data_IF_832671939929
#
_entry.id   IF_832671939929
#
_cell.length_a   1.000
_cell.length_b   1.000
_cell.length_c   1.000
_cell.angle_alpha   90.00
_cell.angle_beta   90.00
_cell.angle_gamma   90.00
#
_symmetry.space_group_name_H-M   'P 1'
#
loop_
_entity.id
_entity.type
_entity.pdbx_description
1 polymer ?
#
# COMPACT_ATOMS: atom_id res chain seq x y z
N UNK A 1 39.98 14.38 21.43
CA UNK A 1 38.47 15.49 21.67
C UNK A 1 38.11 15.63 20.17
N UNK A 2 38.92 16.02 19.45
CA UNK A 2 38.53 16.01 18.19
C UNK A 2 37.74 15.12 17.39
N UNK A 3 38.66 13.86 17.24
CA UNK A 3 38.17 12.37 16.91
C UNK A 3 36.65 12.44 16.73
N UNK A 4 36.01 12.08 18.11
CA UNK A 4 34.77 11.94 18.70
C UNK A 4 33.81 13.38 18.25
N UNK A 5 34.29 14.51 18.35
CA UNK A 5 33.75 15.42 17.52
C UNK A 5 32.71 15.16 16.35
N UNK A 6 34.94 14.68 15.20
CA UNK A 6 34.05 14.14 13.74
C UNK A 6 33.13 13.04 13.74
N UNK A 7 32.90 12.19 14.23
CA UNK A 7 32.28 11.34 14.52
C UNK A 7 30.63 11.58 14.98
N UNK A 8 30.46 12.19 15.76
CA UNK A 8 29.55 13.12 16.48
C UNK A 8 28.49 13.94 15.38
N UNK A 9 29.75 14.68 13.96
CA UNK A 9 29.26 15.50 13.44
C UNK A 9 29.33 14.05 12.58
N UNK A 10 29.38 13.52 12.01
CA UNK A 10 29.22 12.76 10.48
C UNK A 10 27.95 11.78 11.38
N UNK A 11 27.95 11.13 12.23
CA UNK A 11 26.83 10.49 12.94
C UNK A 11 25.39 11.66 13.03
N UNK A 12 25.56 12.66 13.29
CA UNK A 12 24.39 13.78 12.78
C UNK A 12 24.12 13.93 11.60
N UNK A 13 25.21 14.14 10.62
CA UNK A 13 24.54 14.48 9.01
C UNK A 13 23.99 13.12 8.42
N UNK A 14 24.76 12.03 9.02
CA UNK A 14 23.99 10.78 8.44
C UNK A 14 22.64 10.75 8.73
N UNK A 15 22.39 10.88 10.55
CA UNK A 15 21.04 10.91 10.60
C UNK A 15 19.89 11.98 9.78
N UNK A 16 20.80 13.07 9.89
CA UNK A 16 19.78 14.10 8.75
C UNK A 16 19.70 13.78 7.34
N UNK A 17 20.70 13.30 6.65
CA UNK A 17 20.35 12.58 5.38
C UNK A 17 19.18 11.60 5.40
N UNK A 18 18.68 10.40 6.68
CA UNK A 18 17.58 9.87 6.93
C UNK A 18 16.50 10.58 6.63
N UNK A 19 15.68 11.16 5.99
CA UNK A 19 14.72 11.97 6.05
C UNK A 19 13.79 11.63 7.04
N UNK A 20 12.90 12.43 8.07
CA UNK A 20 11.91 12.30 8.90
C UNK A 20 11.14 11.13 8.61
N UNK A 21 10.78 10.05 9.57
CA UNK A 21 9.90 8.85 9.15
C UNK A 21 8.56 9.60 8.87
N UNK A 22 7.67 10.72 9.18
CA UNK A 22 6.54 11.52 9.16
C UNK A 22 6.70 11.74 7.62
N UNK A 23 7.91 12.51 7.09
CA UNK A 23 7.62 12.15 5.67
C UNK A 23 8.08 11.10 4.29
N UNK A 24 8.25 9.89 4.85
CA UNK A 24 8.40 8.97 4.40
C UNK A 24 7.10 8.41 3.88
N UNK A 25 6.81 8.44 5.54
CA UNK A 25 4.95 7.97 5.53
C UNK A 25 4.19 8.96 4.54
N UNK A 26 4.11 10.04 4.36
CA UNK A 26 3.54 11.04 3.40
C UNK A 26 4.00 10.70 2.02
N UNK A 27 5.20 10.55 1.38
CA UNK A 27 5.73 9.81 0.54
C UNK A 27 5.37 8.65 0.11
N UNK A 28 5.29 7.35 0.48
CA UNK A 28 4.58 6.09 0.71
C UNK A 28 3.15 6.73 0.14
N UNK A 29 2.15 7.03 1.23
CA UNK A 29 1.31 7.41 0.57
C UNK A 29 1.00 7.82 -0.64
N UNK A 30 1.35 8.95 -0.75
CA UNK A 30 1.70 9.66 -2.41
C UNK A 30 2.01 8.52 -3.71
N UNK A 31 3.15 7.89 -3.56
CA UNK A 31 3.43 6.58 -4.11
C UNK A 31 2.06 5.48 -4.55
N UNK A 32 1.07 5.38 -3.27
CA UNK A 32 0.34 4.59 -3.62
C UNK A 32 -0.40 5.35 -4.70
N UNK A 33 -0.88 6.23 -3.88
CA UNK A 33 -1.77 6.80 -4.79
C UNK A 33 -2.12 7.10 -6.35
N UNK A 34 -0.58 7.41 -6.61
CA UNK A 34 0.37 7.28 -8.20
C UNK A 34 0.33 5.85 -8.73
N UNK A 35 0.58 5.15 -7.92
CA UNK A 35 0.43 3.81 -8.81
C UNK A 35 -0.98 3.18 -8.60
N UNK A 36 -2.12 3.27 -8.33
CA UNK A 36 -3.43 3.07 -8.92
C UNK A 36 -4.06 3.61 -9.67
N UNK A 37 -3.64 5.36 -9.96
CA UNK A 37 -3.82 5.81 -10.66
C UNK A 37 -2.92 5.68 -12.16
N UNK A 38 -1.76 5.26 -11.94
CA UNK A 38 -1.09 4.49 -13.40
C UNK A 38 -1.71 3.14 -13.58
N UNK A 39 -2.06 2.14 -12.62
CA UNK A 39 -2.55 0.93 -12.86
C UNK A 39 -3.92 1.23 -13.65
N UNK A 40 -4.36 2.32 -13.14
CA UNK A 40 -5.77 2.51 -14.06
C UNK A 40 -6.13 2.46 -15.10
N UNK A 41 -5.14 4.31 -15.33
CA UNK A 41 -4.54 4.41 -16.43
C UNK A 41 -4.30 3.14 -17.60
N UNK A 42 -3.57 2.96 -17.50
CA UNK A 42 -2.79 1.52 -18.37
C UNK A 42 -3.71 0.47 -18.72
N UNK A 43 -4.56 0.36 -17.70
CA UNK A 43 -5.45 -1.11 -17.61
C UNK A 43 -6.90 -0.40 -18.88
N UNK A 44 -7.24 0.60 -18.79
CA UNK A 44 -8.60 1.64 -19.52
C UNK A 44 -7.73 1.67 -20.56
N UNK A 45 -6.66 1.86 -20.95
CA UNK A 45 -6.22 2.12 -22.31
C UNK A 45 -5.77 0.48 -22.99
N UNK A 46 -5.18 0.00 -22.21
CA UNK A 46 -5.27 -1.60 -22.83
C UNK A 46 -6.29 -2.07 -23.50
N UNK A 47 -7.07 -1.86 -22.87
CA UNK A 47 -8.86 -2.19 -22.78
C UNK A 47 -9.12 -1.88 -24.01
N UNK A 48 -9.23 -0.61 -23.77
CA UNK A 48 -9.17 0.18 -25.02
C UNK A 48 -8.97 -0.24 -26.66
N UNK A 49 -7.48 0.13 -26.47
CA UNK A 49 -6.67 0.37 -27.50
C UNK A 49 -6.64 -1.20 -28.36
N UNK A 50 -6.73 -2.56 -27.86
CA UNK A 50 -6.92 -3.53 -28.21
C UNK A 50 -8.24 -4.43 -28.17
N UNK A 51 -9.39 -3.60 -27.51
CA UNK A 51 -10.67 -3.92 -27.64
C UNK A 51 -10.99 -5.49 -26.81
N UNK A 52 -10.19 -5.49 -25.96
CA UNK A 52 -10.03 -6.51 -25.10
C UNK A 52 -11.22 -6.99 -24.53
N UNK A 53 -11.46 -8.17 -25.06
CA UNK A 53 -13.20 -8.65 -24.88
C UNK A 53 -13.24 -8.89 -22.90
N UNK A 54 -14.30 -9.01 -22.73
CA UNK A 54 -14.45 -8.71 -21.42
C UNK A 54 -14.11 -10.32 -20.87
N UNK A 55 -13.98 -11.57 -21.23
CA UNK A 55 -13.55 -12.84 -20.65
C UNK A 55 -12.21 -12.62 -20.59
N UNK A 56 -11.47 -11.89 -21.24
CA UNK A 56 -9.91 -11.44 -21.16
C UNK A 56 -9.44 -10.18 -20.62
N UNK A 57 -10.53 -9.77 -20.19
CA UNK A 57 -9.51 -8.20 -19.06
C UNK A 57 -8.17 -8.73 -18.34
N UNK A 58 -8.62 -9.96 -17.67
CA UNK A 58 -6.68 -10.32 -16.75
C UNK A 58 -5.74 -10.35 -17.49
N UNK A 59 -5.54 -9.99 -18.85
CA UNK A 59 -4.45 -9.91 -19.72
C UNK A 59 -3.84 -8.09 -19.54
N UNK A 60 -5.08 -7.48 -20.02
CA UNK A 60 -4.51 -6.19 -19.32
C UNK A 60 -4.32 -5.81 -18.23
N UNK A 61 -4.88 -6.63 -17.05
CA UNK A 61 -4.85 -6.17 -15.63
C UNK A 61 -3.49 -6.77 -15.12
N UNK A 62 -2.83 -8.07 -15.88
CA UNK A 62 -1.50 -8.32 -15.70
C UNK A 62 -0.32 -7.26 -15.91
N UNK A 63 -0.52 -6.82 -16.61
CA UNK A 63 0.42 -5.64 -17.89
C UNK A 63 0.05 -4.39 -17.29
N UNK A 64 -0.70 -4.18 -16.25
CA UNK A 64 -0.87 -3.11 -15.83
C UNK A 64 -0.69 -2.75 -14.14
N UNK A 65 -0.52 -4.23 -13.90
CA UNK A 65 -0.47 -4.36 -12.54
C UNK A 65 0.89 -4.53 -11.85
N UNK A 66 2.08 -5.17 -13.28
CA UNK A 66 3.29 -5.54 -13.31
C UNK A 66 4.03 -3.78 -13.70
N UNK A 67 3.04 -2.90 -14.23
CA UNK A 67 4.26 -1.93 -14.22
C UNK A 67 4.02 -1.09 -13.12
N UNK A 68 2.69 -1.01 -12.13
CA UNK A 68 2.27 -0.08 -11.38
C UNK A 68 3.12 -1.15 -10.14
N UNK A 69 3.65 -2.34 -9.97
CA UNK A 69 4.27 -3.19 -8.92
C UNK A 69 6.13 -2.05 -9.27
N UNK A 70 6.33 -2.06 -10.66
CA UNK A 70 7.84 -2.16 -10.57
C UNK A 70 7.93 -0.54 -11.14
N UNK A 71 6.90 0.29 -10.60
CA UNK A 71 6.75 2.17 -10.31
C UNK A 71 6.75 1.90 -8.86
N UNK A 72 6.03 1.05 -8.40
CA UNK A 72 6.32 0.95 -6.83
C UNK A 72 7.70 0.69 -6.14
N UNK A 73 8.42 0.09 -6.54
CA UNK A 73 9.66 -0.47 -6.35
C UNK A 73 10.64 0.66 -6.46
N UNK A 74 10.21 1.30 -7.85
CA UNK A 74 11.16 2.32 -8.29
C UNK A 74 10.91 3.55 -6.87
N UNK A 75 9.76 4.07 -6.87
CA UNK A 75 9.94 5.22 -6.23
C UNK A 75 9.65 4.71 -4.25
N UNK A 76 9.32 3.58 -4.38
CA UNK A 76 10.16 3.57 -2.85
C UNK A 76 11.40 3.55 -2.62
N UNK A 77 11.83 2.49 -3.32
CA UNK A 77 13.34 2.78 -3.22
C UNK A 77 14.14 3.81 -3.61
N UNK A 78 13.80 4.86 -4.59
CA UNK A 78 15.00 6.21 -4.78
C UNK A 78 14.01 7.20 -4.00
N UNK A 79 13.03 7.08 -3.77
CA UNK A 79 11.95 8.54 -3.19
C UNK A 79 11.70 8.80 -1.97
N UNK A 80 10.76 7.96 -1.21
CA UNK A 80 10.45 6.93 -0.37
C UNK A 80 11.25 7.06 0.68
N UNK A 81 12.73 5.79 0.37
CA UNK A 81 13.50 5.89 1.40
C UNK A 81 14.96 5.96 0.98
N UNK A 82 14.99 6.94 0.20
CA UNK A 82 16.08 7.41 -1.02
C UNK A 82 17.47 6.57 -0.92
N UNK A 83 17.05 5.39 -1.37
CA UNK A 83 18.20 4.24 -1.45
C UNK A 83 18.81 4.40 -3.03
N UNK A 84 20.14 5.35 -2.88
CA UNK A 84 21.25 5.65 -4.08
C UNK A 84 21.33 4.57 -4.86
N UNK A 85 22.26 4.37 -6.20
CA UNK A 85 22.54 3.53 -7.02
C UNK A 85 23.88 2.30 -5.93
N UNK A 86 22.32 1.50 -5.16
CA UNK A 86 22.97 0.11 -4.62
C UNK A 86 23.22 -0.94 -5.06
N UNK A 87 24.26 -1.92 -5.18
CA UNK A 87 24.70 -2.79 -6.06
C UNK A 87 23.88 -4.20 -5.85
N UNK A 88 22.64 -3.68 -5.21
CA UNK A 88 21.85 -5.09 -4.55
C UNK A 88 20.68 -4.76 -4.93
N UNK A 89 20.00 -3.96 -6.15
CA UNK A 89 18.85 -3.90 -6.50
C UNK A 89 18.02 -4.91 -6.74
N UNK A 90 18.12 -5.90 -6.95
CA UNK A 90 17.75 -7.60 -7.14
C UNK A 90 17.47 -8.20 -5.97
N UNK A 91 18.36 -7.71 -5.16
CA UNK A 91 17.52 -8.52 -3.47
C UNK A 91 17.27 -7.40 -2.52
N UNK A 92 17.19 -6.57 -2.86
CA UNK A 92 15.67 -5.38 -2.25
C UNK A 92 14.70 -5.74 -3.36
N UNK A 93 14.43 -5.42 -4.28
CA UNK A 93 13.28 -6.29 -5.00
C UNK A 93 12.83 -7.58 -4.57
N UNK A 94 13.49 -8.46 -4.32
CA UNK A 94 12.89 -9.80 -3.76
C UNK A 94 12.57 -9.76 -2.71
N UNK A 95 12.80 -8.76 -2.01
CA UNK A 95 12.79 -8.58 -0.44
C UNK A 95 11.49 -7.69 -0.26
N UNK A 96 11.23 -6.60 -0.79
CA UNK A 96 10.24 -5.91 -1.39
C UNK A 96 9.13 -6.91 -1.80
N UNK A 97 9.10 -7.75 -3.06
CA UNK A 97 8.03 -8.59 -2.94
C UNK A 97 7.97 -9.40 -1.94
N UNK A 98 8.68 -10.10 -1.19
CA UNK A 98 8.26 -11.03 -0.33
C UNK A 98 7.35 -10.45 0.40
N UNK A 99 7.82 -9.06 1.08
CA UNK A 99 6.81 -7.63 2.20
C UNK A 99 5.41 -7.61 1.40
N UNK A 100 5.15 -7.16 0.60
CA UNK A 100 4.14 -7.26 -0.41
C UNK A 100 3.11 -8.21 -0.24
N UNK A 101 3.48 -9.78 -0.51
CA UNK A 101 2.66 -10.69 -0.73
C UNK A 101 2.54 -11.55 0.36
N UNK A 102 3.50 -10.95 1.69
CA UNK A 102 2.52 -11.09 3.10
C UNK A 102 1.48 -10.31 3.57
N UNK A 103 2.41 -9.27 3.27
CA UNK A 103 1.16 -8.00 3.53
C UNK A 103 0.09 -8.56 2.82
N UNK A 104 -0.43 -9.05 1.67
CA UNK A 104 -1.69 -9.05 0.88
C UNK A 104 -2.38 -10.21 1.16
N UNK A 105 -1.42 -11.49 0.66
CA UNK A 105 -2.01 -12.90 0.93
C UNK A 105 -1.80 -12.87 2.52
N UNK A 106 -1.37 -12.69 3.22
CA UNK A 106 -1.47 -13.26 4.25
C UNK A 106 -2.27 -12.54 5.58
N UNK A 107 -1.76 -10.89 5.87
CA UNK A 107 -2.09 -10.46 6.88
C UNK A 107 -3.70 -9.40 6.26
N UNK A 108 -3.83 -9.02 5.20
CA UNK A 108 -4.57 -8.30 4.74
C UNK A 108 -5.97 -9.65 4.29
N UNK A 109 -5.36 -10.33 3.01
CA UNK A 109 -6.73 -11.41 3.59
C UNK A 109 -7.42 -11.51 5.47
N UNK A 110 -6.14 -12.75 6.08
CA UNK A 110 -6.58 -12.80 7.46
C UNK A 110 -7.24 -11.93 7.97
N UNK A 111 -7.20 -10.22 8.01
CA UNK A 111 -7.83 -9.52 8.61
C UNK A 111 -8.95 -9.22 8.03
N UNK A 112 -9.08 -9.36 6.64
CA UNK A 112 -10.51 -9.46 6.19
C UNK A 112 -11.53 -10.49 6.52
N UNK A 113 -11.42 -11.57 6.65
CA UNK A 113 -12.05 -12.42 6.82
C UNK A 113 -12.17 -12.67 8.61
N UNK A 114 -11.23 -11.79 9.37
CA UNK A 114 -11.73 -12.10 10.69
C UNK A 114 -12.43 -11.06 11.11
N UNK A 115 -12.14 -9.64 10.23
CA UNK A 115 -13.56 -8.56 10.73
C UNK A 115 -14.59 -8.26 10.38
N UNK A 116 -14.87 -9.24 9.21
CA UNK A 116 -15.94 -9.60 8.21
C UNK A 116 -16.99 -10.63 9.34
N UNK A 117 -15.99 -11.77 9.37
CA UNK A 117 -16.79 -12.81 10.35
C UNK A 117 -16.64 -12.84 11.76
N UNK A 118 -15.73 -12.70 12.50
CA UNK A 118 -15.23 -13.03 14.07
C UNK A 118 -15.86 -11.83 14.68
N UNK A 119 -15.42 -10.47 14.14
CA UNK A 119 -15.14 -9.26 14.96
C UNK A 119 -15.91 -8.35 14.09
N UNK A 120 -17.07 -8.12 13.49
CA UNK A 120 -17.85 -7.02 13.25
C UNK A 120 -18.17 -5.76 13.46
N UNK A 121 -18.09 -5.43 14.47
CA UNK A 121 -18.30 -4.54 15.53
C UNK A 121 -17.86 -3.34 15.05
N UNK A 122 -16.93 -2.79 14.37
CA UNK A 122 -16.78 -1.83 13.44
C UNK A 122 -17.10 -1.66 12.20
N UNK A 123 -17.88 -2.91 11.65
CA UNK A 123 -18.78 -2.87 10.50
C UNK A 123 -20.14 -2.27 11.12
N UNK A 124 -20.95 -3.15 11.61
CA UNK A 124 -22.24 -2.97 12.75
C UNK A 124 -22.37 -1.44 13.22
N UNK A 125 -21.33 -0.57 13.60
CA UNK A 125 -21.35 0.39 14.48
C UNK A 125 -20.95 1.00 13.50
N UNK A 126 -20.38 0.96 12.53
CA UNK A 126 -20.55 2.26 10.91
C UNK A 126 -22.18 2.03 10.47
N UNK A 127 -22.23 0.92 10.18
CA UNK A 127 -23.68 0.70 9.86
C UNK A 127 -24.89 1.52 10.29
N UNK A 128 -24.85 1.23 11.59
CA UNK A 128 -25.71 1.95 12.74
C UNK A 128 -25.90 3.44 12.43
N UNK A 129 -24.63 4.25 12.09
CA UNK A 129 -24.23 5.49 12.32
C UNK A 129 -25.15 5.80 10.78
N UNK A 130 -24.57 5.16 9.81
CA UNK A 130 -25.18 5.49 8.47
C UNK A 130 -26.86 5.51 8.52
N UNK A 131 -27.20 4.62 9.14
CA UNK A 131 -28.71 3.89 9.20
C UNK A 131 -29.14 5.56 10.06
N UNK A 132 -28.70 6.21 11.27
CA UNK A 132 -29.15 7.12 11.81
C UNK A 132 -29.04 8.31 11.35
N UNK A 133 -28.30 8.40 10.50
CA UNK A 133 -27.71 9.45 9.77
C UNK A 133 -28.91 9.64 8.27
N UNK A 134 -29.30 8.46 8.27
CA UNK A 134 -30.81 8.00 6.87
C UNK A 134 -30.15 7.82 5.65
N UNK A 135 -29.10 7.66 5.98
CA UNK A 135 -28.00 7.55 4.35
C UNK A 135 -28.56 6.39 3.97
N UNK A 136 -28.45 5.35 4.76
CA UNK A 136 -29.12 3.86 3.96
C UNK A 136 -30.49 4.09 3.26
N UNK A 137 -31.50 4.84 4.18
CA UNK A 137 -32.70 5.00 3.57
C UNK A 137 -32.39 5.42 1.61
N UNK A 138 -31.51 6.91 1.50
CA UNK A 138 -31.37 7.24 0.36
C UNK A 138 -30.98 5.69 -0.48
N UNK A 139 -29.61 5.55 -0.08
CA UNK A 139 -29.40 3.98 -0.77
C UNK A 139 -29.56 2.75 -0.57
N UNK A 140 -30.62 2.02 -0.19
CA UNK A 140 -30.82 1.01 0.86
C UNK A 140 -30.31 -0.75 -0.30
N UNK A 141 -30.13 -0.25 -1.55
CA UNK A 141 -29.82 -1.36 -2.12
C UNK A 141 -28.52 -1.57 -2.07
N UNK A 142 -27.73 -0.26 -2.21
CA UNK A 142 -26.39 -0.08 -2.19
C UNK A 142 -25.24 -0.10 -0.58
N UNK A 143 -26.29 0.72 0.26
CA UNK A 143 -25.96 0.55 1.26
C UNK A 143 -26.62 -0.61 2.25
N UNK A 144 -26.01 -1.61 2.07
CA UNK A 144 -26.42 -3.06 2.55
C UNK A 144 -25.43 -3.37 4.23
N UNK A 145 -26.39 -3.92 4.85
CA UNK A 145 -25.43 -3.85 6.10
C UNK A 145 -24.26 -4.85 5.81
N UNK A 146 -24.14 -5.99 5.05
CA UNK A 146 -23.12 -6.97 4.05
C UNK A 146 -22.21 -6.03 3.45
N UNK A 147 -22.68 -5.21 2.78
CA UNK A 147 -21.93 -4.12 1.72
C UNK A 147 -21.10 -3.24 3.11
N UNK A 148 -21.48 -2.67 3.79
CA UNK A 148 -20.35 -1.97 4.74
C UNK A 148 -19.63 -2.57 5.81
N UNK A 149 -20.06 -3.68 6.42
CA UNK A 149 -19.49 -4.70 7.14
C UNK A 149 -17.93 -4.78 6.73
N UNK A 150 -18.33 -5.66 5.04
CA UNK A 150 -17.21 -5.81 4.09
C UNK A 150 -16.42 -4.80 3.90
N UNK A 151 -17.12 -3.57 3.74
CA UNK A 151 -16.08 -2.47 3.31
C UNK A 151 -15.53 -2.26 4.35
N UNK A 152 -15.71 -2.14 5.69
CA UNK A 152 -14.91 -1.25 6.92
C UNK A 152 -14.05 -2.43 7.20
N UNK A 153 -14.18 -4.01 6.85
CA UNK A 153 -13.36 -4.91 7.16
C UNK A 153 -12.06 -4.71 5.83
N UNK A 154 -12.72 -4.46 4.95
CA UNK A 154 -11.44 -4.54 4.03
C UNK A 154 -10.58 -2.95 4.31
N UNK A 155 -11.18 -2.03 4.50
CA UNK A 155 -10.37 -0.71 5.10
C UNK A 155 -9.30 -1.10 6.00
N UNK A 156 -9.80 -1.51 6.91
CA UNK A 156 -8.81 -1.71 8.20
C UNK A 156 -8.09 -3.03 7.64
N UNK A 157 -8.33 -3.93 7.15
CA UNK A 157 -6.81 -4.61 6.73
C UNK A 157 -5.88 -4.09 5.49
N UNK A 158 -6.61 -3.26 5.18
CA UNK A 158 -5.71 -2.76 4.08
C UNK A 158 -4.78 -1.38 4.92
N UNK A 159 -5.02 -1.02 5.81
CA UNK A 159 -4.47 -0.01 6.56
C UNK A 159 -3.46 -0.56 7.51
N UNK A 160 -3.86 -1.91 7.62
CA UNK A 160 -2.47 -2.63 8.44
C UNK A 160 -1.87 -3.03 7.84
N UNK A 161 -2.08 -3.87 6.63
CA UNK A 161 -0.61 -5.05 5.49
C UNK A 161 0.14 -3.39 5.04
N UNK A 162 -0.81 -2.33 4.76
CA UNK A 162 -0.09 -0.64 4.55
C UNK A 162 1.11 -0.30 5.62
N UNK A 163 0.79 -0.41 6.77
CA UNK A 163 1.53 -0.58 7.73
C UNK A 163 2.73 -1.14 7.56
N UNK A 164 2.55 -2.41 7.75
CA UNK A 164 3.44 -3.59 7.67
C UNK A 164 4.40 -3.57 6.57
N UNK A 165 3.71 -3.34 4.87
CA UNK A 165 4.78 -2.73 4.23
C UNK A 165 5.37 -1.64 4.84
N UNK A 166 4.98 -0.57 5.15
CA UNK A 166 5.79 0.42 4.90
C UNK A 166 6.90 0.01 6.19
N UNK A 167 6.75 -0.22 7.34
CA UNK A 167 7.75 -0.61 8.33
C UNK A 167 8.87 -1.83 7.79
N UNK A 168 8.56 -3.11 7.26
CA UNK A 168 9.13 -4.01 6.33
C UNK A 168 9.93 -3.11 5.71
N UNK A 169 9.67 -2.56 4.75
CA UNK A 169 10.22 -1.31 3.62
C UNK A 169 11.34 -0.68 4.19
N UNK A 170 10.90 -0.10 5.24
CA UNK A 170 11.87 0.81 5.95
C UNK A 170 13.04 -0.02 6.90
N UNK A 171 12.74 -1.23 7.27
CA UNK A 171 13.71 -1.88 8.28
C UNK A 171 14.33 -3.50 8.15
N UNK A 172 13.75 -3.57 6.30
CA UNK A 172 14.36 -4.81 5.90
C UNK A 172 14.33 -4.76 4.74
N UNK A 173 13.32 -4.41 3.80
CA UNK A 173 13.66 -4.29 2.22
C UNK A 173 14.32 -3.57 1.60
N UNK A 174 14.67 -2.51 2.17
CA UNK A 174 15.27 -1.33 2.08
C UNK A 174 16.23 -0.78 2.88
N UNK A 175 16.74 -1.91 3.54
CA UNK A 175 17.91 -1.95 4.65
C UNK A 175 19.21 -2.13 4.06
N UNK A 176 20.43 -1.23 4.52
CA UNK A 176 21.98 -1.39 3.86
C UNK A 176 22.09 -2.95 4.14
#
# INVERSE_FOLDING_TARGET
MLILETIRIQTTVAKARRGSTTGQVARFGMVGIMNTIIDYVIYIGLTKMFSIPLDRVWTAKLVSGSVAIANSFYFNRTWVFQRGSSKHAKQEFVRFMIATFVAVYVIQLSLVQFFSSEFQWFGTTVYDILQTLGLVELLPHILTESFVIKTVAFALATLASMSWNFVLYKVWAFKD
#
